data_IF_874933216114
#
_entry.id   IF_874933216114
#
_cell.length_a   1.000
_cell.length_b   1.000
_cell.length_c   1.000
_cell.angle_alpha   90.00
_cell.angle_beta   90.00
_cell.angle_gamma   90.00
#
_symmetry.space_group_name_H-M   'P 1'
#
loop_
_entity.id
_entity.type
_entity.pdbx_description
1 polymer ?
#
# COMPACT_ATOMS: atom_id res chain seq x y z
N UNK A 1 3.43 -6.41 19.22
CA UNK A 1 1.88 -6.22 18.96
C UNK A 1 2.13 -6.69 17.84
N UNK A 2 1.14 -7.99 17.65
CA UNK A 2 1.07 -8.51 16.40
C UNK A 2 -0.54 -8.40 16.05
N UNK A 3 -1.18 -7.19 15.72
CA UNK A 3 -2.45 -6.94 14.83
C UNK A 3 -2.18 -7.81 13.38
N UNK A 4 -3.32 -8.32 13.60
CA UNK A 4 -3.75 -9.30 12.05
C UNK A 4 -4.48 -8.15 11.67
N UNK A 5 -3.98 -7.42 10.45
CA UNK A 5 -4.95 -6.84 9.98
C UNK A 5 -5.58 -7.05 8.45
N UNK A 6 -6.53 -7.04 8.10
CA UNK A 6 -6.95 -7.63 6.48
C UNK A 6 -6.18 -7.52 5.36
N UNK A 7 -5.06 -6.67 5.59
CA UNK A 7 -4.37 -6.33 4.43
C UNK A 7 -2.90 -6.64 4.94
N UNK A 8 -1.96 -6.29 3.81
CA UNK A 8 -0.51 -6.52 3.81
C UNK A 8 0.30 -6.24 2.86
N UNK A 9 1.67 -6.58 2.96
CA UNK A 9 2.43 -5.99 1.55
C UNK A 9 1.99 -6.01 0.08
N UNK A 10 2.24 -5.59 -0.49
CA UNK A 10 1.53 -5.58 -2.18
C UNK A 10 -0.34 -4.81 -2.21
N UNK A 11 -1.06 -4.44 -0.93
CA UNK A 11 -2.31 -4.10 -1.05
C UNK A 11 -2.31 -2.74 -1.21
N UNK A 12 -3.44 -2.21 -2.34
CA UNK A 12 -3.65 -0.80 -2.15
C UNK A 12 -4.73 -0.68 -0.78
N UNK A 13 -4.23 0.31 -0.10
CA UNK A 13 -5.14 0.77 1.06
C UNK A 13 -5.53 2.20 1.12
N UNK A 14 -6.91 2.55 1.47
CA UNK A 14 -6.89 4.06 1.96
C UNK A 14 -7.01 4.60 3.36
N UNK A 15 -6.31 4.94 3.70
CA UNK A 15 -6.24 5.91 5.07
C UNK A 15 -7.45 7.25 4.92
N UNK A 16 -8.26 6.76 6.01
CA UNK A 16 -9.31 8.25 6.08
C UNK A 16 -8.85 8.66 7.24
N UNK A 17 -7.49 9.96 6.96
CA UNK A 17 -7.46 11.25 7.76
C UNK A 17 -8.50 12.21 7.02
N UNK A 18 -8.88 12.75 7.90
CA UNK A 18 -9.21 14.05 7.77
C UNK A 18 -8.69 15.19 7.04
N UNK A 19 -7.10 15.29 7.87
CA UNK A 19 -6.72 16.45 7.00
C UNK A 19 -6.13 16.31 6.12
N UNK A 20 -5.08 14.72 5.62
CA UNK A 20 -4.86 14.18 4.70
C UNK A 20 -4.88 12.44 4.32
N UNK A 21 -6.29 12.57 3.76
CA UNK A 21 -6.37 11.56 2.96
C UNK A 21 -5.39 10.60 2.33
N UNK A 22 -4.94 9.65 2.19
CA UNK A 22 -3.64 9.01 1.69
C UNK A 22 -4.29 7.64 0.71
N UNK A 23 -4.44 7.41 -0.59
CA UNK A 23 -4.37 6.31 -1.05
C UNK A 23 -3.05 6.09 -1.52
N UNK A 24 -2.38 4.63 -1.22
CA UNK A 24 -1.11 4.06 -1.34
C UNK A 24 -0.94 2.45 -1.48
N UNK A 25 -0.22 2.19 -2.24
CA UNK A 25 0.02 0.74 -1.91
C UNK A 25 0.92 0.18 -1.01
N UNK A 26 1.14 -0.53 0.01
CA UNK A 26 1.46 -1.28 1.31
C UNK A 26 3.00 -1.62 0.90
N UNK A 27 3.87 -0.93 0.53
CA UNK A 27 5.47 -1.38 0.33
C UNK A 27 5.93 -2.15 0.97
N UNK A 28 6.20 -1.47 2.64
CA UNK A 28 6.65 -2.47 3.37
C UNK A 28 6.07 -1.87 4.59
N UNK A 29 6.43 -2.91 5.83
CA UNK A 29 5.42 -3.38 7.64
C UNK A 29 6.79 -2.86 8.24
N UNK A 30 6.86 -2.20 8.38
CA UNK A 30 8.38 -2.13 9.29
C UNK A 30 8.08 -2.09 10.82
N UNK A 31 8.73 -2.31 12.05
CA UNK A 31 8.15 -2.02 13.38
C UNK A 31 7.19 -1.13 14.23
N UNK A 32 7.89 0.25 13.04
CA UNK A 32 7.20 1.49 13.90
C UNK A 32 6.48 2.73 12.96
N UNK A 33 6.78 1.98 11.29
CA UNK A 33 6.12 2.78 10.57
C UNK A 33 5.61 1.73 9.22
N UNK A 34 4.88 2.70 8.27
CA UNK A 34 4.46 1.49 7.35
C UNK A 34 5.03 2.75 6.09
N UNK A 35 5.88 1.60 5.17
CA UNK A 35 5.79 2.21 3.85
C UNK A 35 5.00 2.23 2.93
N UNK A 36 4.42 3.30 2.36
CA UNK A 36 3.46 3.67 1.31
C UNK A 36 3.85 4.36 0.30
N UNK A 37 3.86 3.37 -0.90
CA UNK A 37 3.81 4.18 -2.13
C UNK A 37 2.35 4.99 -2.49
N UNK A 38 2.47 6.13 -2.86
CA UNK A 38 1.57 6.95 -3.86
C UNK A 38 1.81 6.72 -5.02
N UNK A 39 0.23 6.67 -6.02
CA UNK A 39 0.29 6.68 -7.34
C UNK A 39 1.17 7.74 -8.24
N UNK A 40 1.16 8.33 -7.43
CA UNK A 40 2.97 9.50 -8.37
C UNK A 40 4.25 8.96 -7.74
N UNK A 41 4.36 7.98 -7.41
CA UNK A 41 5.57 7.68 -7.34
C UNK A 41 6.14 8.04 -5.95
N UNK A 42 5.69 8.68 -4.90
CA UNK A 42 6.17 9.34 -4.03
C UNK A 42 6.36 8.24 -3.05
N UNK A 43 7.34 7.99 -2.03
CA UNK A 43 7.13 7.28 -1.18
C UNK A 43 7.18 8.30 0.58
N UNK A 44 6.14 7.71 1.12
CA UNK A 44 5.59 8.37 2.50
C UNK A 44 5.12 7.33 3.47
N UNK A 45 6.19 7.93 4.62
CA UNK A 45 6.23 6.72 5.87
C UNK A 45 5.33 7.25 6.72
N UNK A 46 4.32 6.33 7.21
CA UNK A 46 3.25 6.31 8.14
C UNK A 46 2.98 5.81 9.57
N UNK A 47 3.75 6.22 11.02
CA UNK A 47 3.35 6.01 11.74
C UNK A 47 2.41 5.12 12.63
N UNK A 48 2.72 3.46 12.84
CA UNK A 48 1.70 2.90 13.27
C UNK A 48 0.65 2.94 14.28
N UNK A 49 1.28 3.83 15.20
CA UNK A 49 0.07 4.50 16.07
C UNK A 49 -1.24 5.72 15.35
N UNK A 50 -0.57 6.25 14.18
CA UNK A 50 -2.10 6.59 13.53
C UNK A 50 -2.64 5.59 12.34
N UNK A 51 -1.92 4.55 12.78
CA UNK A 51 -2.88 4.01 11.64
C UNK A 51 -4.04 3.03 12.55
N UNK A 52 -3.42 3.13 13.96
CA UNK A 52 -4.60 2.46 14.91
C UNK A 52 -6.05 3.40 15.18
N UNK A 53 -5.82 4.66 14.63
CA UNK A 53 -6.75 5.65 15.30
C UNK A 53 -7.46 5.88 13.68
N UNK A 54 -7.00 5.65 12.76
CA UNK A 54 -7.84 5.96 11.59
C UNK A 54 -8.49 4.90 11.08
N UNK A 55 -9.59 5.00 9.98
CA UNK A 55 -10.45 3.70 9.44
C UNK A 55 -9.53 3.80 8.14
N UNK A 56 -9.02 2.23 7.75
CA UNK A 56 -8.60 2.00 6.50
C UNK A 56 -9.54 1.40 5.74
N UNK A 57 -9.75 1.34 4.91
CA UNK A 57 -10.08 0.56 3.77
C UNK A 57 -8.90 0.11 2.66
N UNK A 58 -9.30 -1.69 2.19
CA UNK A 58 -8.99 -2.03 1.46
C UNK A 58 -9.74 -2.09 0.41
N UNK A 59 -8.29 -1.13 -0.81
CA UNK A 59 -8.77 -0.72 -1.81
C UNK A 59 -8.83 -2.03 -2.89
N UNK A 60 -8.07 -2.62 -3.07
CA UNK A 60 -7.11 -3.42 -3.88
C UNK A 60 -6.42 -4.63 -3.10
N UNK A 61 -6.71 -5.70 -3.26
CA UNK A 61 -5.39 -6.89 -3.05
C UNK A 61 -4.27 -7.47 -3.82
N UNK A 62 -3.03 -7.33 -3.56
CA UNK A 62 -1.90 -7.71 -4.71
C UNK A 62 -2.03 -6.73 -5.29
N UNK A 63 -2.21 -5.67 -5.06
CA UNK A 63 -2.14 -4.69 -5.86
C UNK A 63 -0.63 -4.28 -7.09
N UNK A 64 0.42 -4.99 -6.55
CA UNK A 64 1.64 -4.93 -7.31
C UNK A 64 1.50 -5.90 -8.22
N UNK A 65 1.06 -6.94 -8.14
CA UNK A 65 1.11 -7.97 -9.06
C UNK A 65 0.19 -7.76 -10.28
N UNK A 66 -0.76 -6.90 -10.56
CA UNK A 66 -1.47 -6.71 -11.56
C UNK A 66 -0.71 -5.64 -12.34
N UNK A 67 0.75 -4.72 -11.97
CA UNK A 67 0.91 -4.38 -12.96
C UNK A 67 2.28 -4.82 -14.01
N UNK A 68 2.73 -5.85 -13.53
CA UNK A 68 3.63 -6.41 -14.22
C UNK A 68 3.27 -7.24 -15.08
N UNK A 69 2.33 -7.61 -15.65
CA UNK A 69 1.98 -8.93 -16.33
C UNK A 69 1.84 -8.15 -18.13
N UNK A 70 2.30 -7.45 -18.38
CA UNK A 70 2.44 -6.47 -19.87
C UNK A 70 3.83 -6.53 -20.45
N UNK A 71 4.83 -7.65 -20.05
CA UNK A 71 5.91 -7.28 -20.47
C UNK A 71 7.11 -8.93 -20.84
N UNK A 72 6.03 -9.32 -21.96
CA UNK A 72 6.71 -10.66 -22.53
C UNK A 72 6.27 -10.84 -23.26
N UNK A 73 6.02 -10.41 -24.37
CA UNK A 73 5.09 -11.14 -25.64
C UNK A 73 5.92 -10.52 -27.32
N UNK A 74 6.86 -9.93 -27.52
CA UNK A 74 7.50 -10.04 -29.07
C UNK A 74 9.21 -9.56 -29.10
N UNK A 75 9.98 -10.60 -29.70
CA UNK A 75 10.06 -10.25 -30.96
C UNK A 75 10.63 -11.77 -31.51
N UNK A 76 10.00 -12.31 -32.57
CA UNK A 76 10.10 -13.50 -32.86
C UNK A 76 11.33 -12.77 -34.25
N UNK A 77 12.37 -13.58 -34.89
CA UNK A 77 13.01 -13.63 -35.78
C UNK A 77 14.45 -14.57 -35.73
#
# INVERSE_FOLDING_TARGET
MFFNFPYKVGDKIEIHDKDFPIKAIIEDIRAFQLHLRLDNGDLVTYPNNLMLQKAVTLVEKDAIDSEHSDDDGSDAV
#
